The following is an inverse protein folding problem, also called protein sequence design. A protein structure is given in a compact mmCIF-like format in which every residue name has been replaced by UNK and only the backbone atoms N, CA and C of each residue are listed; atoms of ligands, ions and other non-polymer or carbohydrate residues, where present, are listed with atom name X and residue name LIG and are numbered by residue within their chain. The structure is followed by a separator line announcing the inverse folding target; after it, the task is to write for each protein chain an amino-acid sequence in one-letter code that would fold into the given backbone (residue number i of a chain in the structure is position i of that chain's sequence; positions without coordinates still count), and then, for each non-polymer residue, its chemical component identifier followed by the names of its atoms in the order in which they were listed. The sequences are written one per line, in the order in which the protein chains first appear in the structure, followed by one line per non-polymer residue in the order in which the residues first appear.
data_IF_382141712664
#
_entry.id   IF_382141712664
#
_cell.length_a   1.000
_cell.length_b   1.000
_cell.length_c   1.000
_cell.angle_alpha   90.00
_cell.angle_beta   90.00
_cell.angle_gamma   90.00
#
_symmetry.space_group_name_H-M   'P 1'
#
loop_
_entity.id
_entity.type
_entity.pdbx_description
1 polymer ?
#
# COMPACT_ATOMS: atom_id res chain seq x y z
N UNK A 1 2.57 10.26 -4.47
CA UNK A 1 1.47 11.05 -5.02
C UNK A 1 1.01 12.11 -3.76
N UNK A 2 0.96 12.27 -2.50
CA UNK A 2 0.42 13.33 -1.52
C UNK A 2 1.42 13.49 -1.28
N UNK A 3 3.29 13.38 -1.65
CA UNK A 3 4.39 14.17 -1.40
C UNK A 3 4.94 14.18 0.08
N UNK A 4 4.24 13.18 0.84
CA UNK A 4 4.95 12.31 2.08
C UNK A 4 4.95 11.09 2.25
N UNK A 5 5.62 10.04 2.73
CA UNK A 5 5.74 8.80 2.63
C UNK A 5 5.04 8.54 4.27
N UNK A 6 4.09 8.09 4.22
CA UNK A 6 3.67 7.02 5.36
C UNK A 6 4.71 6.03 5.71
N UNK A 7 5.78 6.20 6.58
CA UNK A 7 6.54 4.81 7.52
C UNK A 7 5.63 4.57 8.38
N UNK A 8 4.81 3.30 7.50
CA UNK A 8 3.56 3.10 8.55
C UNK A 8 4.74 2.32 9.93
N UNK A 9 4.25 2.12 11.30
CA UNK A 9 5.35 1.93 12.15
C UNK A 9 5.14 0.13 11.83
N UNK A 10 6.03 -0.52 11.63
CA UNK A 10 5.68 -1.80 10.95
C UNK A 10 6.18 -2.81 12.37
N UNK A 11 5.13 -2.80 14.05
CA UNK A 11 5.47 -3.02 14.72
C UNK A 11 5.47 -4.53 14.62
N UNK A 12 5.28 -5.40 14.13
CA UNK A 12 5.08 -6.47 13.55
C UNK A 12 5.77 -6.94 12.25
N UNK A 13 7.36 -6.45 11.44
CA UNK A 13 7.16 -6.71 10.10
C UNK A 13 7.13 -8.46 10.17
N UNK A 14 7.66 -9.37 11.25
CA UNK A 14 7.81 -10.53 10.91
C UNK A 14 6.62 -10.97 10.90
N UNK A 15 5.17 -10.81 11.19
CA UNK A 15 3.82 -11.26 10.64
C UNK A 15 3.27 -10.68 9.17
N UNK A 16 4.25 -9.68 8.75
CA UNK A 16 3.49 -9.41 7.20
C UNK A 16 4.03 -10.23 6.32
N UNK A 17 2.84 -10.13 5.20
CA UNK A 17 2.59 -10.70 4.13
C UNK A 17 3.10 -9.82 3.15
N UNK A 18 3.89 -11.05 2.26
CA UNK A 18 4.01 -10.16 0.53
C UNK A 18 2.84 -10.69 -0.41
N UNK A 19 2.67 -9.92 -0.94
CA UNK A 19 1.83 -9.79 -2.09
C UNK A 19 2.57 -10.18 -3.19
N UNK A 20 1.80 -11.30 -3.86
CA UNK A 20 2.70 -11.69 -4.99
C UNK A 20 2.40 -10.61 -6.35
N UNK A 21 3.37 -10.70 -7.00
CA UNK A 21 3.00 -9.63 -8.24
C UNK A 21 2.11 -10.36 -9.36
N UNK A 22 1.82 -11.92 -9.87
CA UNK A 22 1.45 -11.99 -10.54
C UNK A 22 1.23 -13.76 -9.86
N UNK A 23 0.15 -14.74 -10.29
CA UNK A 23 0.05 -16.06 -9.88
C UNK A 23 1.10 -16.95 -10.83
N UNK A 24 1.28 -17.94 -10.40
CA UNK A 24 2.35 -19.03 -11.29
C UNK A 24 3.73 -18.70 -10.70
N UNK A 25 4.40 -18.00 -10.08
CA UNK A 25 5.29 -17.24 -10.07
C UNK A 25 5.87 -17.39 -8.29
N UNK A 26 5.29 -19.19 -7.75
CA UNK A 26 6.20 -19.25 -6.25
C UNK A 26 7.65 -20.15 -6.45
N UNK A 27 8.24 -20.87 -7.84
CA UNK A 27 9.07 -21.18 -8.19
C UNK A 27 10.29 -20.36 -8.06
N UNK A 28 9.96 -19.03 -8.54
CA UNK A 28 11.00 -18.12 -8.47
C UNK A 28 11.43 -17.84 -6.78
N UNK A 29 11.00 -17.63 -6.00
CA UNK A 29 11.39 -17.44 -4.45
C UNK A 29 10.66 -18.47 -3.41
N UNK A 30 11.76 -20.09 -3.51
CA UNK A 30 11.36 -21.19 -2.93
C UNK A 30 11.38 -21.11 -1.21
N UNK A 31 12.40 -19.78 -1.09
CA UNK A 31 13.18 -19.21 0.42
C UNK A 31 11.46 -18.54 1.05
N UNK A 32 10.78 -17.91 0.12
CA UNK A 32 9.65 -16.92 0.49
C UNK A 32 7.96 -17.85 1.32
N UNK A 33 7.78 -18.27 0.80
CA UNK A 33 6.40 -19.64 0.87
C UNK A 33 6.12 -19.09 1.90
N UNK A 34 6.58 -19.46 3.17
CA UNK A 34 6.19 -18.76 4.41
C UNK A 34 5.53 -17.09 4.91
N UNK A 35 6.00 -16.25 4.05
CA UNK A 35 6.05 -14.77 3.95
C UNK A 35 4.98 -14.24 2.60
N UNK A 36 4.67 -15.10 1.64
CA UNK A 36 3.98 -15.01 0.42
C UNK A 36 2.54 -15.19 0.51
N UNK A 37 1.67 -14.16 0.76
CA UNK A 37 0.27 -13.94 0.57
C UNK A 37 -0.51 -14.99 -0.17
N UNK A 38 -1.13 -15.87 -0.12
CA UNK A 38 -2.17 -16.72 -0.99
C UNK A 38 -2.88 -15.80 -2.30
N UNK A 39 -3.01 -14.42 -2.35
CA UNK A 39 -3.39 -13.18 -3.17
C UNK A 39 -2.34 -13.03 -3.67
N UNK A 40 -2.70 -12.40 -5.11
CA UNK A 40 -2.35 -11.39 -5.68
C UNK A 40 -2.58 -10.35 -6.22
N UNK A 41 -1.70 -9.53 -6.56
CA UNK A 41 -1.89 -8.16 -6.86
C UNK A 41 -2.65 -7.37 -7.88
N UNK A 42 -3.66 -7.26 -7.97
CA UNK A 42 -4.57 -6.68 -9.26
C UNK A 42 -4.06 -5.53 -10.27
N UNK A 43 -3.19 -6.06 -11.04
CA UNK A 43 -2.81 -5.11 -11.62
C UNK A 43 -3.43 -4.26 -12.53
N UNK A 44 -4.68 -5.17 -13.16
CA UNK A 44 -5.53 -4.61 -14.16
C UNK A 44 -6.34 -3.79 -13.98
N UNK A 45 -7.14 -4.06 -12.44
CA UNK A 45 -7.70 -3.06 -11.94
C UNK A 45 -7.23 -1.85 -11.96
N UNK A 46 -5.80 -1.44 -11.05
CA UNK A 46 -5.24 -0.78 -10.48
C UNK A 46 -5.20 0.46 -11.96
N UNK A 47 -4.75 -0.43 -13.05
CA UNK A 47 -5.17 0.69 -14.69
C UNK A 47 -5.79 1.02 -15.12
N UNK A 48 -7.30 0.26 -14.55
CA UNK A 48 -8.45 0.28 -15.22
C UNK A 48 -8.83 1.73 -14.19
N UNK A 49 -8.65 1.80 -13.01
CA UNK A 49 -9.30 2.89 -12.48
C UNK A 49 -8.12 3.61 -11.82
N UNK A 50 -6.55 4.16 -12.71
CA UNK A 50 -5.56 4.67 -12.42
C UNK A 50 -6.34 6.39 -12.76
N UNK A 51 -6.88 6.99 -13.62
CA UNK A 51 -7.56 8.12 -13.94
C UNK A 51 -8.07 8.79 -12.38
N UNK A 52 -9.12 7.47 -11.79
CA UNK A 52 -9.61 7.85 -10.79
C UNK A 52 -9.17 8.33 -9.25
N UNK A 53 -8.16 7.43 -9.34
CA UNK A 53 -6.95 7.43 -8.47
C UNK A 53 -6.18 8.81 -8.46
N UNK A 54 -5.84 9.31 -9.52
CA UNK A 54 -4.91 10.52 -9.63
C UNK A 54 -6.07 11.80 -9.48
N UNK A 55 -7.56 11.23 -9.92
CA UNK A 55 -8.69 12.50 -10.08
C UNK A 55 -8.91 12.82 -8.11
N UNK A 56 -9.04 11.81 -7.61
CA UNK A 56 -8.84 12.16 -5.76
C UNK A 56 -8.09 12.20 -5.37
N UNK A 57 -7.38 12.06 -5.14
CA UNK A 57 -5.69 12.26 -4.96
C UNK A 57 -5.68 13.53 -5.01
N UNK A 58 -5.38 14.33 -6.24
CA UNK A 58 -5.56 15.61 -6.88
C UNK A 58 -6.87 16.77 -5.87
N UNK A 59 -7.98 16.71 -5.93
CA UNK A 59 -8.96 17.18 -5.18
C UNK A 59 -8.45 17.08 -3.80
N UNK A 60 -8.23 15.87 -3.20
CA UNK A 60 -7.03 16.08 -1.48
C UNK A 60 -6.38 16.98 -1.21
N UNK A 61 -5.39 16.70 -2.88
CA UNK A 61 -4.08 17.59 -2.08
C UNK A 61 -4.51 19.16 -2.51
N UNK A 62 -5.85 19.25 -3.00
CA UNK A 62 -5.78 20.63 -3.70
C UNK A 62 -6.63 21.05 -2.77
N UNK A 63 -7.40 20.74 -1.83
CA UNK A 63 -8.76 21.03 -0.95
C UNK A 63 -9.95 20.79 -1.70
N UNK A 64 -10.49 20.53 -2.97
CA UNK A 64 -11.29 20.98 -3.15
C UNK A 64 -12.30 19.81 -3.09
N UNK A 65 -11.76 18.68 -2.29
CA UNK A 65 -12.91 17.61 -2.10
C UNK A 65 -12.19 17.25 -0.64
N UNK A 66 -13.68 17.14 0.67
CA UNK A 66 -12.67 16.69 2.00
C UNK A 66 -13.15 15.37 2.06
N UNK A 67 -11.49 14.46 2.63
CA UNK A 67 -11.43 13.20 3.10
C UNK A 67 -12.82 12.52 3.24
N UNK A 68 -13.63 13.19 3.91
CA UNK A 68 -14.75 12.48 4.47
C UNK A 68 -15.91 12.25 3.94
N UNK A 69 -15.73 12.76 2.47
CA UNK A 69 -16.67 13.27 1.18
C UNK A 69 -16.23 11.98 0.53
N UNK A 70 -15.27 11.70 -0.06
CA UNK A 70 -14.45 11.04 -0.65
C UNK A 70 -14.50 9.24 -0.02
N UNK A 71 -14.35 9.71 1.37
CA UNK A 71 -14.87 8.12 2.26
C UNK A 71 -16.15 7.58 2.31
N UNK A 72 -16.86 8.65 2.15
CA UNK A 72 -18.90 8.08 2.48
C UNK A 72 -19.06 7.96 0.81
N UNK A 73 -18.47 8.28 -0.14
CA UNK A 73 -18.81 8.25 -1.28
C UNK A 73 -18.49 6.95 -1.51
N UNK A 74 -17.31 6.18 -1.32
CA UNK A 74 -16.38 4.83 -0.52
C UNK A 74 -17.33 4.03 -0.47
N UNK A 75 -18.06 4.49 0.59
CA UNK A 75 -19.03 3.61 1.19
C UNK A 75 -20.27 4.00 1.64
N UNK A 76 -20.88 4.48 0.40
CA UNK A 76 -22.04 4.75 0.46
C UNK A 76 -22.72 2.86 0.17
N UNK A 77 -23.94 2.51 -0.02
CA UNK A 77 -24.14 1.40 0.20
C UNK A 77 -24.47 0.69 -1.10
N UNK A 78 -23.80 -0.51 -0.64
CA UNK A 78 -23.54 -1.76 -2.40
C UNK A 78 -22.21 -2.63 -2.24
N UNK A 79 -22.07 -2.82 -3.60
CA UNK A 79 -20.95 -3.34 -3.54
C UNK A 79 -19.51 -2.26 -3.12
N UNK A 80 -18.73 -2.43 -3.24
CA UNK A 80 -17.78 -1.78 -2.75
C UNK A 80 -17.07 -1.39 -3.89
N UNK A 81 -16.83 0.00 -3.90
CA UNK A 81 -16.79 1.06 -4.85
C UNK A 81 -15.04 0.86 -5.82
N UNK A 82 -15.39 0.64 -7.00
CA UNK A 82 -14.15 0.39 -7.60
C UNK A 82 -13.01 0.76 -7.43
N UNK A 83 -12.67 2.35 -7.65
CA UNK A 83 -11.81 3.20 -7.27
C UNK A 83 -11.18 2.64 -5.59
N UNK A 84 -12.37 2.52 -4.75
CA UNK A 84 -11.70 2.18 -3.24
C UNK A 84 -10.74 0.82 -3.62
N UNK A 85 -11.23 0.01 -4.36
CA UNK A 85 -10.63 -1.47 -4.56
C UNK A 85 -9.38 -1.28 -5.64
N UNK A 86 -9.07 -0.44 -5.93
CA UNK A 86 -7.73 -0.09 -6.79
C UNK A 86 -7.10 0.72 -5.91
N UNK A 87 -7.82 1.14 -5.08
CA UNK A 87 -6.62 2.27 -4.25
C UNK A 87 -6.01 0.93 -3.46
N UNK A 88 -6.78 -0.21 -2.77
CA UNK A 88 -6.30 -1.27 -1.65
C UNK A 88 -5.32 -2.00 -2.30
N UNK A 89 -5.69 -2.52 -3.45
CA UNK A 89 -4.77 -2.93 -3.92
C UNK A 89 -3.16 -2.48 -4.86
N UNK A 90 -3.38 -0.94 -4.78
CA UNK A 90 -2.15 -0.36 -5.19
C UNK A 90 -1.60 -0.07 -3.67
N UNK A 91 -2.07 0.13 -2.36
CA UNK A 91 -1.35 -0.44 -1.09
C UNK A 91 -1.02 -1.44 -0.73
N UNK A 92 -1.67 -2.79 -1.34
CA UNK A 92 -0.90 -3.91 -1.31
C UNK A 92 0.37 -3.70 -1.81
N UNK A 93 0.41 -3.46 -2.93
CA UNK A 93 1.87 -2.88 -4.17
C UNK A 93 2.57 -2.62 -3.24
N UNK A 94 2.57 -1.21 -2.72
CA UNK A 94 3.53 -0.26 -1.96
C UNK A 94 3.76 -0.56 -0.65
N UNK A 95 2.99 -1.35 0.06
CA UNK A 95 3.22 -2.15 1.17
C UNK A 95 4.55 -3.12 1.00
N UNK A 96 4.13 -4.14 -0.21
CA UNK A 96 5.08 -5.07 -0.36
C UNK A 96 6.47 -4.51 -0.52
N UNK A 97 6.48 -3.30 -1.72
CA UNK A 97 7.79 -2.75 -2.47
C UNK A 97 8.28 -2.77 -1.22
N UNK A 98 7.47 -2.10 0.32
CA UNK A 98 8.53 -1.06 1.23
C UNK A 98 8.98 -2.10 2.20
N UNK A 99 8.01 -3.42 2.35
CA UNK A 99 8.57 -4.18 3.79
C UNK A 99 9.87 -5.25 2.61
N UNK A 100 10.04 -5.23 1.53
CA UNK A 100 11.30 -5.85 0.64
C UNK A 100 12.37 -4.81 0.73
N UNK A 101 12.55 -3.73 0.55
CA UNK A 101 13.34 -2.50 0.58
C UNK A 101 13.86 -2.41 1.86
N UNK A 102 13.01 -2.04 3.43
CA UNK A 102 12.93 -2.70 4.48
C UNK A 102 13.78 -3.87 4.98
N UNK A 103 13.95 -5.21 4.21
CA UNK A 103 14.46 -5.97 4.48
C UNK A 103 15.92 -6.40 4.22
N UNK A 104 15.56 -5.88 3.13
CA UNK A 104 16.94 -5.68 2.07
C UNK A 104 18.16 -4.98 2.67
N UNK A 105 17.83 -3.97 2.81
CA UNK A 105 18.84 -2.21 3.88
C UNK A 105 18.92 -2.17 5.07
N UNK A 106 19.70 -2.68 5.62
CA UNK A 106 20.33 -1.94 6.85
C UNK A 106 20.11 -0.62 7.22
N UNK A 107 20.45 0.33 6.11
CA UNK A 107 20.51 1.91 5.98
C UNK A 107 18.99 2.36 6.37
N UNK A 108 17.93 1.72 5.77
CA UNK A 108 16.56 1.95 5.92
C UNK A 108 15.78 1.41 7.08
N UNK A 109 16.22 0.49 8.01
CA UNK A 109 15.70 0.29 8.89
C UNK A 109 16.16 1.05 9.91
N UNK A 110 17.59 1.61 9.92
CA UNK A 110 17.87 2.37 11.24
C UNK A 110 16.97 3.84 11.23
N UNK A 111 17.27 4.05 9.57
CA UNK A 111 16.62 5.34 10.22
C UNK A 111 15.23 5.55 9.82
N UNK A 112 14.38 4.49 9.66
CA UNK A 112 12.68 4.51 10.24
C UNK A 112 12.74 4.14 11.60
N UNK A 113 13.41 3.42 12.17
CA UNK A 113 13.48 3.21 13.85
C UNK A 113 14.06 4.73 14.87
N UNK A 114 15.25 5.19 13.85
CA UNK A 114 15.50 6.40 14.36
C UNK A 114 14.39 7.66 14.15
N UNK A 115 13.88 7.54 13.14
CA UNK A 115 12.53 8.95 12.70
C UNK A 115 11.71 8.35 13.87
N UNK A 116 11.41 7.09 14.18
CA UNK A 116 10.14 6.86 14.83
C UNK A 116 10.57 7.22 16.32
N UNK A 117 11.93 7.19 16.85
CA UNK A 117 12.34 7.90 18.30
C UNK A 117 12.25 9.62 18.21
N UNK A 118 12.05 10.24 17.39
CA UNK A 118 12.36 11.66 17.23
C UNK A 118 11.05 12.45 17.18
N UNK A 119 10.18 11.43 17.48
CA UNK A 119 8.73 11.49 17.65
C UNK A 119 8.25 11.84 19.06
N UNK A 120 8.47 10.76 19.48
CA UNK A 120 8.32 10.67 20.94
C UNK A 120 9.00 11.51 22.20
N UNK A 121 9.70 12.85 21.50
CA UNK A 121 10.76 13.46 22.45
C UNK A 121 9.98 15.31 22.18
#
# INVERSE_FOLDING_TARGET
MLGFNLLPRLENVGSARLYRPAAGQDEKWPNLGPVLSTKTIDWDLIRQQYDQIVKYTTALRRGTAEAEQVLRRFTHGGPKHPTYRAIEELGRAVRTAFICDYLADAGLRRETNDGLQAVEN
#
